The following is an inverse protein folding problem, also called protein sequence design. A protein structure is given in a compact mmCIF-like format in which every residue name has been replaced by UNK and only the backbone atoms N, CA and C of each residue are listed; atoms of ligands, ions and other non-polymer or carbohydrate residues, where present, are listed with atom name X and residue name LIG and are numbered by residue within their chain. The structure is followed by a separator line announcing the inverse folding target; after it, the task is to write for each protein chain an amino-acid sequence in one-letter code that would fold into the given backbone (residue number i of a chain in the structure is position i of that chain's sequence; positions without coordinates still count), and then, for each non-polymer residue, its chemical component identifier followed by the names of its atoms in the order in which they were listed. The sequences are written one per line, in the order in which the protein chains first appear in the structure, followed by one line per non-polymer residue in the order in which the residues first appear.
data_IF_374721090162
#
_entry.id   IF_374721090162
#
_cell.length_a   1.000
_cell.length_b   1.000
_cell.length_c   1.000
_cell.angle_alpha   90.00
_cell.angle_beta   90.00
_cell.angle_gamma   90.00
#
_symmetry.space_group_name_H-M   'P 1'
#
loop_
_entity.id
_entity.type
_entity.pdbx_description
1 polymer ?
#
# COMPACT_ATOMS: atom_id res chain seq x y z
N UNK A 1 21.66 -5.11 11.13
CA UNK A 1 22.33 -5.80 9.75
C UNK A 1 22.19 -6.94 9.39
N UNK A 2 21.39 -7.52 9.04
CA UNK A 2 21.54 -9.41 9.20
C UNK A 2 22.88 -9.83 7.96
N UNK A 3 23.17 -10.80 8.33
CA UNK A 3 24.42 -11.69 6.98
C UNK A 3 23.21 -12.27 5.81
N UNK A 4 23.94 -12.90 4.82
CA UNK A 4 22.89 -13.52 3.74
C UNK A 4 22.76 -14.77 4.57
N UNK A 5 23.45 -15.58 5.57
CA UNK A 5 23.72 -16.82 6.04
C UNK A 5 22.53 -16.87 7.20
N UNK A 6 22.02 -15.57 7.52
CA UNK A 6 21.25 -15.35 8.83
C UNK A 6 19.57 -15.78 7.87
N UNK A 7 19.98 -14.40 6.98
CA UNK A 7 18.53 -14.88 5.95
C UNK A 7 18.11 -15.79 5.58
N UNK A 8 19.37 -16.93 4.71
CA UNK A 8 18.98 -18.48 4.44
C UNK A 8 18.51 -19.29 5.40
N UNK A 9 19.16 -19.20 6.89
CA UNK A 9 18.35 -19.59 7.86
C UNK A 9 16.75 -19.51 8.21
N UNK A 10 16.69 -18.01 8.05
CA UNK A 10 15.38 -17.38 8.68
C UNK A 10 14.11 -17.87 7.49
N UNK A 11 14.86 -17.77 5.89
CA UNK A 11 14.25 -18.43 5.31
C UNK A 11 13.71 -20.11 5.40
N UNK A 12 14.68 -21.19 5.51
CA UNK A 12 14.59 -22.54 5.90
C UNK A 12 13.39 -22.77 6.95
N UNK A 13 13.60 -21.87 7.96
CA UNK A 13 12.75 -21.75 8.99
C UNK A 13 11.17 -21.78 8.94
N UNK A 14 11.41 -20.78 7.74
CA UNK A 14 9.70 -20.24 7.19
C UNK A 14 9.33 -21.38 6.63
N UNK A 15 10.15 -22.39 5.55
CA UNK A 15 9.26 -23.37 4.97
C UNK A 15 9.49 -24.56 5.88
N UNK A 16 10.18 -25.10 6.88
CA UNK A 16 10.33 -25.95 7.42
C UNK A 16 8.72 -26.00 8.28
N UNK A 17 8.48 -24.85 9.43
CA UNK A 17 7.04 -24.53 10.04
C UNK A 17 5.93 -24.52 9.04
N UNK A 18 6.00 -24.14 8.19
CA UNK A 18 5.25 -24.08 6.92
C UNK A 18 4.30 -25.36 7.00
N UNK A 19 2.91 -25.83 7.32
CA UNK A 19 1.71 -26.82 7.50
C UNK A 19 1.65 -27.14 6.26
N UNK A 20 0.94 -28.53 5.97
CA UNK A 20 0.16 -29.04 5.09
C UNK A 20 1.23 -29.88 4.46
N UNK A 21 2.57 -30.37 4.64
CA UNK A 21 3.76 -31.08 4.18
C UNK A 21 3.93 -32.34 5.10
N UNK A 22 4.93 -32.69 5.27
CA UNK A 22 5.66 -33.74 6.29
C UNK A 22 5.03 -32.86 7.65
N UNK A 23 3.95 -33.10 7.82
CA UNK A 23 3.69 -32.26 9.57
C UNK A 23 3.91 -33.22 10.34
N UNK A 24 4.44 -34.51 10.12
CA UNK A 24 5.20 -35.11 11.42
C UNK A 24 6.01 -34.98 11.74
N UNK A 25 7.12 -34.14 11.40
CA UNK A 25 8.43 -33.55 11.56
C UNK A 25 7.93 -32.78 12.39
N UNK A 26 9.09 -32.23 13.92
CA UNK A 26 8.80 -31.70 15.20
C UNK A 26 9.13 -29.95 14.93
N UNK A 27 9.02 -29.52 13.19
CA UNK A 27 9.19 -28.39 13.43
C UNK A 27 7.91 -27.39 12.96
N UNK A 28 6.90 -27.97 12.77
CA UNK A 28 5.35 -27.58 12.63
C UNK A 28 4.55 -27.41 13.90
N UNK A 29 4.33 -25.82 14.70
CA UNK A 29 3.68 -25.70 15.92
C UNK A 29 2.45 -27.23 15.69
N UNK A 30 2.33 -27.57 16.64
CA UNK A 30 1.04 -28.66 17.12
C UNK A 30 -0.43 -27.95 16.52
N UNK A 31 -0.60 -27.11 17.00
CA UNK A 31 -1.90 -25.70 16.99
C UNK A 31 -1.93 -26.08 15.31
N UNK A 32 -0.64 -26.10 14.23
CA UNK A 32 -0.66 -25.51 13.33
C UNK A 32 -0.97 -27.03 12.35
N UNK A 33 -0.72 -27.88 12.82
CA UNK A 33 -0.07 -29.20 11.73
C UNK A 33 -1.92 -29.61 11.20
N UNK A 34 -1.67 -29.89 10.06
CA UNK A 34 -2.84 -30.55 8.79
C UNK A 34 -2.34 -32.16 9.23
N UNK A 35 -3.50 -32.75 9.46
CA UNK A 35 -3.68 -34.01 9.50
C UNK A 35 -3.52 -34.51 8.26
N UNK A 36 -3.37 -34.13 7.01
CA UNK A 36 -3.03 -34.39 5.71
C UNK A 36 -2.15 -33.53 4.94
N UNK A 37 -1.15 -34.47 3.98
CA UNK A 37 -0.82 -33.02 3.05
C UNK A 37 -1.52 -32.40 2.26
N UNK A 38 -1.42 -31.43 2.20
CA UNK A 38 -1.84 -30.39 0.95
C UNK A 38 -1.97 -30.57 -0.29
N UNK A 39 -2.61 -30.35 -1.39
CA UNK A 39 -2.19 -30.31 -3.08
C UNK A 39 -1.00 -29.57 -3.28
N UNK A 40 -0.25 -30.12 -4.03
CA UNK A 40 0.67 -28.87 -4.51
C UNK A 40 0.69 -27.99 -4.57
N UNK A 41 -0.27 -27.11 -5.51
CA UNK A 41 -0.88 -26.10 -5.64
C UNK A 41 -1.01 -24.87 -4.89
N UNK A 42 -1.86 -25.54 -3.72
CA UNK A 42 -1.86 -24.88 -2.43
C UNK A 42 -0.95 -25.12 -0.89
N UNK A 43 0.12 -26.09 -1.52
CA UNK A 43 1.17 -25.70 -0.45
C UNK A 43 2.07 -25.35 -1.24
N UNK A 44 2.24 -24.90 -2.32
CA UNK A 44 3.39 -23.67 -3.02
C UNK A 44 2.84 -22.26 -2.42
N UNK A 45 1.62 -22.31 -2.55
CA UNK A 45 1.02 -20.54 -1.86
C UNK A 45 1.28 -20.49 -0.13
N UNK A 46 1.44 -21.72 0.34
CA UNK A 46 1.11 -20.94 2.08
C UNK A 46 2.56 -21.35 2.20
N UNK A 47 3.55 -22.23 1.64
CA UNK A 47 4.95 -21.65 1.27
C UNK A 47 5.49 -20.35 0.95
N UNK A 48 4.90 -19.60 0.31
CA UNK A 48 5.25 -18.42 -0.26
C UNK A 48 4.81 -17.41 1.17
N UNK A 49 3.56 -17.59 1.25
CA UNK A 49 3.13 -16.84 2.32
C UNK A 49 3.70 -16.85 4.32
N UNK A 50 4.20 -18.08 4.47
CA UNK A 50 4.53 -18.59 5.66
C UNK A 50 6.21 -17.97 5.87
N UNK A 51 6.75 -18.29 4.93
CA UNK A 51 8.26 -17.83 4.15
C UNK A 51 8.44 -16.22 4.56
N UNK A 52 7.60 -15.59 3.73
CA UNK A 52 7.19 -14.24 3.36
C UNK A 52 6.99 -13.69 4.87
N UNK A 53 6.39 -13.67 5.95
CA UNK A 53 5.79 -13.71 7.10
C UNK A 53 6.73 -13.78 8.24
N UNK A 54 7.57 -15.55 8.22
CA UNK A 54 8.40 -15.51 8.73
C UNK A 54 9.99 -14.44 8.72
N UNK A 55 10.20 -14.05 7.28
CA UNK A 55 11.28 -13.07 6.96
C UNK A 55 10.54 -11.89 7.52
N UNK A 56 9.41 -11.18 7.29
CA UNK A 56 8.93 -10.04 7.44
C UNK A 56 9.16 -9.71 9.32
N UNK A 57 8.41 -10.69 9.96
CA UNK A 57 8.11 -10.86 11.61
C UNK A 57 9.99 -10.85 12.06
N UNK A 58 10.88 -11.96 11.31
CA UNK A 58 12.50 -11.42 11.57
C UNK A 58 12.91 -10.14 11.44
N UNK A 59 12.89 -9.47 10.75
CA UNK A 59 13.25 -8.20 10.16
C UNK A 59 12.33 -7.52 11.18
N UNK A 60 11.49 -7.38 11.71
CA UNK A 60 10.69 -6.15 12.66
C UNK A 60 10.89 -5.86 13.74
N UNK A 61 11.41 -7.63 14.09
CA UNK A 61 12.08 -7.63 15.67
C UNK A 61 13.41 -6.87 15.66
N UNK A 62 14.03 -6.45 14.57
CA UNK A 62 15.54 -5.53 14.12
C UNK A 62 15.12 -4.47 14.54
N UNK A 63 13.94 -3.70 13.83
CA UNK A 63 13.41 -2.52 14.09
C UNK A 63 12.42 -1.58 14.94
N UNK A 64 12.96 -0.70 15.09
CA UNK A 64 12.32 0.34 15.50
C UNK A 64 10.49 0.68 15.10
N UNK A 65 9.75 0.70 15.88
CA UNK A 65 8.17 0.41 15.90
C UNK A 65 7.86 1.40 14.51
N UNK A 66 8.28 2.69 14.44
CA UNK A 66 8.51 4.03 13.70
C UNK A 66 9.20 3.61 12.30
N UNK A 67 9.65 2.35 11.77
CA UNK A 67 10.38 2.24 10.53
C UNK A 67 9.56 0.24 10.22
N UNK A 68 8.75 0.16 10.99
CA UNK A 68 8.10 -0.95 10.67
C UNK A 68 7.23 -0.75 9.44
N UNK A 69 6.29 0.18 9.46
CA UNK A 69 5.34 0.76 8.50
C UNK A 69 6.19 0.68 7.15
N UNK A 70 6.90 1.75 7.07
CA UNK A 70 8.31 1.86 6.04
C UNK A 70 8.29 1.05 5.34
N UNK A 71 9.31 0.12 5.99
CA UNK A 71 9.41 -1.57 5.20
C UNK A 71 8.10 -2.36 4.73
N UNK A 72 7.50 -2.20 5.34
CA UNK A 72 6.34 -2.79 5.16
C UNK A 72 5.19 -2.69 4.08
N UNK A 73 5.52 -1.30 3.58
CA UNK A 73 4.71 -0.31 2.35
C UNK A 73 6.68 -0.52 1.36
N UNK A 74 7.42 -0.66 1.82
CA UNK A 74 8.21 -0.82 0.81
C UNK A 74 8.24 -2.44 0.38
N UNK A 75 8.47 -3.48 0.77
CA UNK A 75 7.99 -4.83 0.27
C UNK A 75 6.42 -4.96 -0.10
N UNK A 76 5.81 -4.12 0.23
CA UNK A 76 4.20 -4.35 -0.56
C UNK A 76 4.58 -3.93 -2.19
N UNK A 77 5.16 -2.54 -1.55
CA UNK A 77 5.61 -2.02 -3.66
C UNK A 77 6.36 -2.62 -4.42
N UNK A 78 7.23 -3.58 -3.75
CA UNK A 78 8.77 -4.24 -4.33
C UNK A 78 7.71 -5.48 -4.89
N UNK A 79 7.01 -5.84 -4.19
CA UNK A 79 5.94 -7.17 -4.60
C UNK A 79 5.14 -6.87 -5.98
N UNK A 80 4.26 -5.58 -5.98
CA UNK A 80 3.84 -5.27 -7.12
C UNK A 80 4.46 -4.79 -8.00
N UNK A 81 5.78 -4.11 -7.80
CA UNK A 81 6.30 -3.82 -9.09
C UNK A 81 7.12 -5.14 -9.64
N UNK A 82 7.17 -6.14 -8.84
CA UNK A 82 7.89 -7.40 -9.85
C UNK A 82 6.78 -8.12 -10.50
N UNK A 83 5.26 -8.18 -10.09
CA UNK A 83 4.26 -8.50 -10.74
C UNK A 83 4.01 -7.74 -11.78
N UNK A 84 4.20 -6.61 -12.03
CA UNK A 84 4.30 -5.44 -12.93
C UNK A 84 2.80 -5.13 -12.77
N UNK A 85 2.31 -5.10 -11.54
CA UNK A 85 1.01 -4.33 -11.45
C UNK A 85 1.20 -2.32 -11.01
N UNK A 86 2.44 -2.47 -10.77
CA UNK A 86 3.01 -0.81 -9.80
C UNK A 86 2.94 -0.08 -11.35
N UNK A 87 3.03 0.77 -11.34
CA UNK A 87 3.02 1.74 -12.65
C UNK A 87 3.97 2.70 -12.25
N UNK A 88 5.19 2.64 -12.69
CA UNK A 88 6.83 3.27 -12.23
C UNK A 88 6.21 5.55 -12.07
N UNK A 89 5.62 5.52 -13.41
CA UNK A 89 5.26 6.90 -12.75
C UNK A 89 4.48 7.39 -11.71
N UNK A 90 3.47 6.49 -11.19
CA UNK A 90 2.77 6.80 -10.42
C UNK A 90 3.03 6.77 -9.08
N UNK A 91 3.68 5.39 -8.70
CA UNK A 91 5.00 5.39 -7.69
C UNK A 91 5.66 6.44 -7.57
N UNK A 92 6.61 6.90 -8.87
CA UNK A 92 7.27 8.23 -8.76
C UNK A 92 6.56 9.83 -8.13
N UNK A 93 4.88 9.56 -8.54
CA UNK A 93 4.10 10.63 -7.67
C UNK A 93 4.16 10.54 -6.65
N UNK A 94 3.63 9.51 -5.68
CA UNK A 94 3.51 9.05 -4.11
C UNK A 94 4.35 9.37 -3.40
N UNK A 95 6.06 9.41 -3.74
CA UNK A 95 7.46 9.12 -3.51
C UNK A 95 7.50 11.33 -3.91
N UNK A 96 7.45 11.65 -4.70
CA UNK A 96 7.54 12.97 -4.61
C UNK A 96 6.89 14.47 -4.74
N UNK A 97 5.28 13.74 -4.94
CA UNK A 97 4.68 14.46 -3.91
C UNK A 97 5.02 15.99 -4.88
N UNK A 98 4.92 15.82 -6.51
CA UNK A 98 5.34 17.10 -7.30
C UNK A 98 4.37 18.43 -7.50
N UNK A 99 4.35 19.51 -7.60
CA UNK A 99 3.37 20.75 -7.52
C UNK A 99 3.53 21.59 -8.58
N UNK A 100 2.47 22.00 -9.24
CA UNK A 100 2.21 22.57 -10.43
C UNK A 100 1.86 23.81 -10.19
N UNK A 101 2.31 24.85 -10.45
CA UNK A 101 2.45 26.63 -9.88
C UNK A 101 1.79 27.05 -10.73
N UNK A 102 0.98 28.34 -9.93
CA UNK A 102 0.61 29.06 -11.60
C UNK A 102 -0.85 29.19 -12.29
N UNK A 103 -1.21 27.92 -11.80
CA UNK A 103 -3.09 27.69 -11.93
C UNK A 103 -3.82 28.25 -11.08
N UNK A 104 -5.06 29.13 -11.61
CA UNK A 104 -5.56 30.06 -10.69
C UNK A 104 -6.86 28.83 -10.07
N UNK A 105 -6.87 29.03 -8.63
CA UNK A 105 -7.67 28.19 -7.49
C UNK A 105 -9.03 28.73 -7.57
N UNK A 106 -9.76 28.07 -8.08
CA UNK A 106 -11.63 28.24 -8.36
C UNK A 106 -12.02 28.14 -6.88
N UNK A 107 -11.37 27.44 -6.17
CA UNK A 107 -11.84 26.71 -4.88
C UNK A 107 -11.19 27.10 -3.61
N UNK A 108 -10.76 28.27 -4.02
CA UNK A 108 -9.87 29.18 -2.90
C UNK A 108 -10.55 29.35 -1.28
N UNK A 109 -11.75 29.07 -1.01
CA UNK A 109 -12.48 29.56 0.15
C UNK A 109 -12.05 28.10 0.79
N UNK A 110 -11.74 26.59 0.71
CA UNK A 110 -11.32 25.65 1.28
C UNK A 110 -10.48 24.82 0.97
N UNK A 111 -9.91 24.94 -0.27
CA UNK A 111 -8.59 24.17 -0.76
C UNK A 111 -7.44 25.51 -0.77
N UNK A 112 -6.78 25.00 -0.22
CA UNK A 112 -5.36 25.96 -0.05
C UNK A 112 -4.53 25.89 -1.71
N UNK A 113 -3.77 26.85 -2.23
CA UNK A 113 -3.44 27.35 -3.57
C UNK A 113 -2.55 25.71 -3.34
N UNK A 114 -1.74 25.12 -2.31
CA UNK A 114 -0.29 24.33 -2.06
C UNK A 114 -1.86 22.67 -2.62
N UNK A 115 -2.54 22.85 -2.14
CA UNK A 115 -3.69 21.46 -2.51
C UNK A 115 -3.83 21.45 -3.72
N UNK A 116 -4.37 22.51 -4.13
CA UNK A 116 -4.97 23.16 -5.34
C UNK A 116 -3.69 22.66 -6.79
N UNK A 117 -2.26 22.89 -6.62
CA UNK A 117 -0.99 22.54 -6.82
C UNK A 117 -0.66 21.46 -7.07
N UNK A 118 -1.33 20.11 -6.61
CA UNK A 118 -0.88 18.76 -6.39
C UNK A 118 -1.85 18.50 -7.20
N UNK A 119 -2.99 19.10 -7.09
CA UNK A 119 -4.53 18.69 -7.61
C UNK A 119 -3.81 18.94 -9.28
N UNK A 120 -3.33 19.96 -9.75
CA UNK A 120 -3.07 20.29 -10.86
C UNK A 120 -1.73 18.78 -11.65
N UNK A 121 -0.56 18.64 -10.76
CA UNK A 121 0.01 17.98 -10.91
C UNK A 121 -0.67 16.89 -10.98
N UNK A 122 -1.68 16.30 -10.54
CA UNK A 122 -1.91 14.65 -10.27
C UNK A 122 -2.72 14.55 -11.95
N UNK A 123 -3.81 15.66 -12.25
CA UNK A 123 -4.21 15.84 -13.82
C UNK A 123 -2.94 15.29 -14.94
N UNK A 124 -1.96 15.89 -14.74
CA UNK A 124 -1.10 14.92 -15.75
C UNK A 124 -0.95 13.64 -16.26
N UNK A 125 -1.01 12.66 -14.87
CA UNK A 125 -1.68 11.21 -14.77
C UNK A 125 -2.84 11.00 -15.61
N UNK A 126 -3.15 10.28 -16.61
CA UNK A 126 -3.65 10.18 -17.68
C UNK A 126 -5.47 9.68 -16.52
N UNK A 127 -5.04 8.69 -16.07
CA UNK A 127 -6.12 8.20 -14.74
C UNK A 127 -6.98 9.46 -14.00
N UNK A 128 -6.91 10.50 -14.03
CA UNK A 128 -6.98 11.45 -12.85
C UNK A 128 -6.89 13.05 -13.15
N UNK A 129 -6.79 12.93 -14.99
CA UNK A 129 -7.32 13.97 -16.09
C UNK A 129 -8.76 14.78 -15.80
N UNK A 130 -9.65 14.26 -15.48
CA UNK A 130 -11.13 14.99 -14.97
C UNK A 130 -11.11 15.46 -13.44
N UNK A 131 -10.73 14.95 -12.39
CA UNK A 131 -10.14 15.31 -11.13
C UNK A 131 -10.30 17.05 -10.58
N UNK A 132 -9.73 17.64 -11.14
CA UNK A 132 -9.76 19.44 -10.84
C UNK A 132 -11.31 19.92 -11.92
N UNK A 133 -11.98 19.17 -12.72
CA UNK A 133 -13.17 19.74 -13.07
C UNK A 133 -14.44 18.70 -11.79
N UNK A 134 -13.77 17.69 -11.96
CA UNK A 134 -14.62 17.29 -10.94
C UNK A 134 -15.06 17.88 -9.47
N UNK A 135 -13.69 18.50 -9.15
CA UNK A 135 -13.57 19.01 -7.66
C UNK A 135 -14.26 20.07 -7.58
N UNK A 136 -14.43 20.73 -8.68
CA UNK A 136 -15.26 22.45 -9.10
C UNK A 136 -16.83 22.10 -9.20
N UNK A 137 -17.30 21.01 -10.17
CA UNK A 137 -18.40 20.58 -10.64
C UNK A 137 -19.33 20.05 -9.27
N UNK A 138 -18.61 19.32 -8.56
CA UNK A 138 -18.71 18.57 -7.42
C UNK A 138 -18.31 19.12 -5.91
N UNK A 139 -17.95 20.62 -5.49
CA UNK A 139 -17.06 21.32 -4.63
C UNK A 139 -17.94 20.97 -3.27
N UNK A 140 -18.99 21.21 -3.72
CA UNK A 140 -19.67 21.10 -1.86
C UNK A 140 -19.38 19.37 -1.33
N UNK A 141 -19.53 18.22 -2.40
CA UNK A 141 -19.40 17.05 -1.85
C UNK A 141 -18.03 16.57 -1.55
N UNK A 142 -17.14 17.28 -2.19
CA UNK A 142 -16.03 17.05 -2.41
C UNK A 142 -15.12 17.84 -0.78
N UNK A 143 -15.64 18.82 -0.57
CA UNK A 143 -15.32 19.53 0.76
C UNK A 143 -15.72 18.52 1.79
N UNK A 144 -17.18 18.47 1.58
CA UNK A 144 -17.90 17.51 2.85
C UNK A 144 -17.17 16.10 3.13
N UNK A 145 -16.36 15.23 2.31
CA UNK A 145 -15.34 14.02 1.99
C UNK A 145 -14.08 14.72 2.96
N UNK A 146 -13.22 16.19 2.19
CA UNK A 146 -12.26 16.18 2.66
C UNK A 146 -12.17 16.80 4.49
N UNK A 147 -14.04 16.97 5.11
CA UNK A 147 -13.86 17.34 6.05
C UNK A 147 -13.77 16.56 7.15
N UNK A 148 -13.99 15.29 6.85
CA UNK A 148 -13.89 13.95 7.02
C UNK A 148 -12.98 13.47 8.54
N UNK A 149 -13.62 13.44 9.59
CA UNK A 149 -11.92 12.62 10.44
C UNK A 149 -11.52 11.53 9.73
N UNK A 150 -11.83 10.27 9.23
CA UNK A 150 -11.49 9.27 8.48
C UNK A 150 -11.84 9.42 7.15
N UNK A 151 -11.57 10.04 6.38
CA UNK A 151 -12.18 9.87 5.24
C UNK A 151 -11.58 8.23 4.46
N UNK A 152 -11.03 7.61 4.90
CA UNK A 152 -10.47 6.62 4.42
C UNK A 152 -11.55 5.74 4.39
N UNK A 153 -11.77 5.54 5.15
CA UNK A 153 -13.85 4.74 5.99
C UNK A 153 -14.38 5.05 4.84
N UNK A 154 -14.49 6.37 4.17
CA UNK A 154 -15.74 6.49 3.14
C UNK A 154 -15.43 6.48 2.07
N UNK A 155 -16.67 6.08 1.07
CA UNK A 155 -16.38 5.91 -0.12
C UNK A 155 -15.93 7.50 -1.25
N UNK A 156 -15.38 7.42 -1.49
CA UNK A 156 -14.92 8.66 -3.03
C UNK A 156 -15.78 9.29 -3.40
N UNK A 157 -15.62 10.65 -3.53
CA UNK A 157 -17.11 11.33 -4.24
C UNK A 157 -17.43 11.11 -5.76
N UNK A 158 -18.02 10.58 -6.20
CA UNK A 158 -18.41 10.64 -8.17
C UNK A 158 -17.55 9.34 -8.51
N UNK A 159 -17.00 9.35 -9.81
CA UNK A 159 -17.32 8.03 -10.02
C UNK A 159 -15.89 7.62 -9.52
N UNK A 160 -15.29 7.82 -8.69
CA UNK A 160 -13.89 7.82 -7.78
C UNK A 160 -13.56 6.65 -7.01
N UNK A 161 -14.93 5.90 -6.61
CA UNK A 161 -15.51 4.99 -5.73
C UNK A 161 -15.19 3.77 -6.17
N UNK A 162 -14.79 3.22 -7.25
CA UNK A 162 -14.50 1.77 -7.50
C UNK A 162 -12.93 1.54 -7.92
N UNK A 163 -12.31 2.52 -7.83
CA UNK A 163 -10.62 3.48 -7.92
C UNK A 163 -9.80 1.74 -7.29
N UNK A 164 -9.02 1.30 -8.01
CA UNK A 164 -7.46 0.36 -6.99
C UNK A 164 -7.40 1.04 -6.08
N UNK A 165 -6.59 -0.23 -4.85
CA UNK A 165 -6.25 0.91 -3.59
C UNK A 165 -4.78 1.78 -3.53
N UNK A 166 -4.10 1.23 -4.44
CA UNK A 166 -2.49 2.11 -4.82
C UNK A 166 -3.18 3.19 -5.34
N UNK A 167 -4.24 3.68 -6.28
CA UNK A 167 -4.61 4.64 -6.50
C UNK A 167 -5.32 5.65 -6.33
N UNK A 168 -6.00 4.81 -4.53
CA UNK A 168 -6.35 5.67 -3.45
C UNK A 168 -5.10 6.48 -3.03
N UNK A 169 -4.04 5.96 -2.44
CA UNK A 169 -2.91 6.77 -2.47
C UNK A 169 -2.71 7.96 -2.74
N UNK A 170 -2.95 8.04 -3.89
CA UNK A 170 -2.53 9.19 -4.81
C UNK A 170 -3.53 10.39 -4.73
N UNK A 171 -4.95 9.94 -4.64
CA UNK A 171 -5.82 10.81 -4.45
C UNK A 171 -5.49 11.68 -2.91
N UNK A 172 -5.29 10.40 -1.99
CA UNK A 172 -4.84 11.07 -0.44
C UNK A 172 -3.62 11.90 -0.15
N UNK A 173 -2.54 11.08 -0.87
CA UNK A 173 -1.42 12.43 -1.16
C UNK A 173 -1.38 13.72 -1.23
N UNK A 174 -2.63 14.05 -2.33
CA UNK A 174 -2.88 15.37 -3.23
C UNK A 174 -3.95 16.16 -1.95
N UNK A 175 -4.60 15.14 -1.53
CA UNK A 175 -5.89 16.02 -0.95
C UNK A 175 -6.13 16.10 0.84
N UNK A 176 -5.86 15.13 0.96
CA UNK A 176 -5.41 14.62 2.75
C UNK A 176 -4.13 14.05 2.72
N UNK A 177 -3.04 14.85 2.84
CA UNK A 177 -1.64 13.87 3.16
C UNK A 177 -1.24 13.56 4.50
N UNK A 178 -2.31 14.10 5.17
CA UNK A 178 -2.47 13.87 6.51
C UNK A 178 -2.75 12.34 7.01
N UNK A 179 -3.72 11.88 6.05
CA UNK A 179 -3.77 10.21 6.26
C UNK A 179 -2.84 9.27 5.84
N UNK A 180 -2.33 9.98 4.90
CA UNK A 180 -1.09 8.82 4.58
C UNK A 180 -0.05 8.09 5.55
N UNK A 181 0.29 8.98 6.58
CA UNK A 181 1.16 8.93 7.56
C UNK A 181 0.49 8.28 8.83
N UNK A 182 -0.60 7.73 8.91
CA UNK A 182 -1.00 6.97 9.99
C UNK A 182 -0.75 5.72 10.40
#
# INVERSE_FOLDING_TARGET
HYSMANFVYILKKGMDITPGGNDGEEKVPESQKLGEPLPLEQRVTRLIEITCLTCFRYVAQGLFERHKLIMATQLVMAILRGRGELQQQKFDFLLRGPKVLGEENPLSEWVSDSVWASVQALKELDDYSSLPDDLVGSAKRWKEWMELERPEDEPVPGDWKRMPEFERLLLFRVLRPDRLTA
#
